data_IF_727061790224
#
_entry.id   IF_727061790224
#
_cell.length_a   1.000
_cell.length_b   1.000
_cell.length_c   1.000
_cell.angle_alpha   90.00
_cell.angle_beta   90.00
_cell.angle_gamma   90.00
#
_symmetry.space_group_name_H-M   'P 1'
#
loop_
_entity.id
_entity.type
_entity.pdbx_description
1 polymer ?
#
# COMPACT_ATOMS: atom_id res chain seq x y z
N UNK A 1 -11.40 -35.30 -45.79
CA UNK A 1 -11.30 -36.03 -46.87
C UNK A 1 -11.77 -34.98 -48.30
N UNK A 2 -11.45 -34.47 -48.54
CA UNK A 2 -11.86 -33.55 -49.95
C UNK A 2 -10.17 -33.36 -50.48
N UNK A 3 -10.41 -33.60 -51.69
CA UNK A 3 -9.25 -33.40 -52.87
C UNK A 3 -9.38 -32.29 -53.58
N UNK A 4 -8.29 -31.03 -53.10
CA UNK A 4 -7.94 -30.21 -53.82
C UNK A 4 -8.13 -29.94 -55.35
N UNK A 5 -9.07 -28.89 -55.51
CA UNK A 5 -9.74 -28.39 -56.86
C UNK A 5 -8.94 -26.95 -57.15
N UNK A 6 -7.83 -26.40 -56.42
CA UNK A 6 -7.18 -25.01 -56.81
C UNK A 6 -6.13 -25.38 -57.92
N UNK A 7 -5.35 -26.96 -57.61
CA UNK A 7 -4.16 -26.57 -58.65
C UNK A 7 -4.82 -27.30 -60.04
N UNK A 8 -6.24 -27.20 -60.61
CA UNK A 8 -5.98 -27.53 -61.98
C UNK A 8 -6.00 -26.31 -62.87
N UNK A 9 -6.25 -25.09 -62.57
CA UNK A 9 -5.95 -23.75 -63.24
C UNK A 9 -4.84 -22.99 -63.91
N UNK A 10 -3.53 -23.90 -63.66
CA UNK A 10 -2.52 -23.31 -64.53
C UNK A 10 -2.21 -24.17 -65.74
N UNK A 11 -3.06 -25.25 -66.18
CA UNK A 11 -2.76 -25.78 -67.66
C UNK A 11 -3.76 -25.53 -68.60
N UNK A 12 -4.60 -24.55 -68.46
CA UNK A 12 -5.92 -24.26 -69.28
C UNK A 12 -5.93 -23.06 -69.99
N UNK A 13 -4.98 -22.62 -70.52
CA UNK A 13 -4.34 -21.83 -71.32
C UNK A 13 -4.04 -21.79 -72.32
N UNK A 14 -4.56 -21.38 -73.67
CA UNK A 14 -4.35 -21.17 -74.89
C UNK A 14 -4.69 -22.74 -75.69
N UNK A 15 -5.15 -23.48 -76.42
CA UNK A 15 -5.71 -23.24 -77.38
C UNK A 15 -7.20 -23.68 -77.51
N UNK A 16 -8.26 -23.18 -77.61
CA UNK A 16 -9.42 -23.50 -78.15
C UNK A 16 -9.70 -22.71 -79.18
N UNK A 17 -10.18 -23.01 -80.54
CA UNK A 17 -10.66 -22.21 -81.52
C UNK A 17 -10.04 -21.67 -82.99
N UNK A 18 -9.98 -23.00 -84.12
CA UNK A 18 -10.39 -22.32 -85.17
C UNK A 18 -10.08 -23.53 -86.47
N UNK A 19 -10.75 -24.38 -86.66
CA UNK A 19 -11.02 -25.10 -88.11
C UNK A 19 -12.08 -24.16 -88.41
N UNK A 20 -11.43 -24.02 -89.52
CA UNK A 20 -11.98 -23.59 -91.04
C UNK A 20 -11.57 -22.27 -91.74
N UNK A 21 -11.14 -22.77 -93.15
CA UNK A 21 -11.00 -22.38 -94.10
C UNK A 21 -9.25 -21.69 -94.67
N UNK A 22 -8.54 -22.46 -95.28
CA UNK A 22 -7.39 -22.07 -95.50
C UNK A 22 -6.28 -23.02 -95.47
N UNK A 23 -6.34 -24.06 -96.47
CA UNK A 23 -5.54 -25.29 -96.66
C UNK A 23 -4.60 -24.81 -97.16
N UNK A 24 -3.48 -23.76 -97.46
CA UNK A 24 -2.21 -23.49 -98.15
C UNK A 24 -1.42 -23.13 -97.40
N UNK A 25 -1.33 -22.14 -96.16
CA UNK A 25 -0.64 -21.53 -95.38
C UNK A 25 -0.33 -22.16 -93.63
N UNK A 26 -0.97 -23.42 -93.59
CA UNK A 26 -0.85 -24.10 -92.34
C UNK A 26 0.37 -25.35 -92.41
N UNK A 27 0.61 -25.70 -93.30
CA UNK A 27 1.45 -26.73 -93.56
C UNK A 27 2.97 -26.11 -93.33
N UNK A 28 3.54 -25.03 -94.30
CA UNK A 28 4.47 -24.46 -93.91
C UNK A 28 5.16 -23.90 -92.51
N UNK A 29 3.58 -23.55 -91.29
CA UNK A 29 3.98 -22.91 -90.38
C UNK A 29 3.93 -24.64 -89.52
N UNK A 30 3.47 -25.50 -89.65
CA UNK A 30 3.35 -26.34 -89.13
C UNK A 30 4.65 -26.76 -88.88
N UNK A 31 5.31 -26.88 -90.09
CA UNK A 31 6.97 -27.42 -90.76
C UNK A 31 7.59 -26.35 -89.87
N UNK A 32 7.45 -25.45 -90.08
CA UNK A 32 8.64 -24.55 -89.11
C UNK A 32 8.43 -24.29 -87.88
N UNK A 33 6.95 -24.75 -87.50
CA UNK A 33 6.73 -25.07 -85.88
C UNK A 33 7.15 -26.11 -85.75
N UNK A 34 7.31 -27.11 -86.00
CA UNK A 34 8.22 -28.95 -85.81
C UNK A 34 9.91 -28.14 -86.19
N UNK A 35 10.04 -27.80 -86.82
CA UNK A 35 11.34 -27.37 -86.90
C UNK A 35 12.11 -26.48 -85.81
N UNK A 36 11.25 -25.66 -85.59
CA UNK A 36 11.41 -24.80 -84.28
C UNK A 36 11.29 -25.60 -83.03
N UNK A 37 10.76 -26.70 -82.65
CA UNK A 37 10.64 -27.49 -81.67
C UNK A 37 11.97 -28.47 -81.68
N UNK A 38 11.68 -29.14 -82.69
CA UNK A 38 13.13 -29.38 -83.43
C UNK A 38 14.58 -29.38 -82.73
N UNK A 39 14.85 -28.27 -83.02
CA UNK A 39 15.63 -27.38 -83.00
C UNK A 39 15.91 -26.49 -81.58
N UNK A 40 14.76 -26.96 -80.99
CA UNK A 40 14.46 -26.14 -79.28
C UNK A 40 15.14 -28.04 -78.16
N UNK A 41 14.30 -28.80 -79.10
CA UNK A 41 14.43 -30.29 -78.39
C UNK A 41 16.30 -30.52 -78.89
N UNK A 42 16.47 -30.13 -79.87
CA UNK A 42 18.23 -30.38 -80.06
C UNK A 42 19.26 -29.28 -79.95
N UNK A 43 18.55 -28.35 -78.95
CA UNK A 43 19.53 -27.11 -78.45
C UNK A 43 19.69 -27.63 -76.94
N UNK A 44 18.61 -28.08 -76.36
CA UNK A 44 17.92 -28.81 -75.29
C UNK A 44 19.58 -29.85 -75.07
N UNK A 45 18.90 -30.68 -75.81
CA UNK A 45 19.93 -32.05 -76.13
C UNK A 45 21.31 -31.57 -76.11
N UNK A 46 21.75 -30.33 -77.26
CA UNK A 46 23.01 -30.10 -77.18
C UNK A 46 23.51 -29.25 -76.08
N UNK A 47 22.38 -28.55 -75.12
CA UNK A 47 23.08 -28.02 -74.07
C UNK A 47 23.50 -29.22 -72.89
N UNK A 48 24.90 -29.90 -73.03
CA UNK A 48 25.56 -30.55 -72.32
C UNK A 48 25.43 -30.34 -71.09
N UNK A 49 24.59 -29.45 -69.81
CA UNK A 49 24.51 -29.07 -68.77
C UNK A 49 23.18 -29.26 -67.73
N UNK A 50 22.12 -30.35 -68.36
CA UNK A 50 20.92 -30.11 -68.44
C UNK A 50 20.69 -30.94 -66.42
N UNK A 51 21.97 -31.10 -66.20
CA UNK A 51 21.86 -32.07 -65.20
C UNK A 51 22.44 -30.69 -63.88
N UNK A 52 23.05 -29.88 -64.18
CA UNK A 52 24.09 -28.58 -63.69
C UNK A 52 23.12 -27.73 -63.42
N UNK A 53 22.23 -27.37 -64.47
CA UNK A 53 20.94 -26.35 -64.80
C UNK A 53 19.80 -27.03 -63.23
N UNK A 54 19.91 -28.14 -63.27
CA UNK A 54 18.69 -28.79 -62.76
C UNK A 54 19.15 -29.10 -61.12
N UNK A 55 20.29 -28.90 -60.61
CA UNK A 55 21.09 -29.04 -59.59
C UNK A 55 21.44 -27.09 -59.22
N UNK A 56 21.25 -26.32 -60.05
CA UNK A 56 21.37 -25.46 -59.82
C UNK A 56 19.76 -24.66 -59.43
N UNK A 57 18.85 -24.84 -59.92
CA UNK A 57 17.37 -25.26 -60.00
C UNK A 57 16.71 -25.50 -58.13
N UNK A 58 17.42 -26.41 -58.20
CA UNK A 58 17.53 -27.40 -56.84
C UNK A 58 17.87 -26.45 -55.75
N UNK A 59 19.40 -26.23 -56.03
CA UNK A 59 20.04 -25.30 -54.79
C UNK A 59 19.43 -23.63 -54.71
N UNK A 60 18.89 -23.11 -56.06
CA UNK A 60 18.09 -21.89 -55.38
C UNK A 60 16.74 -22.13 -54.98
N UNK A 61 16.16 -22.95 -55.22
CA UNK A 61 14.82 -23.31 -54.24
C UNK A 61 14.99 -23.69 -52.97
N UNK A 62 16.18 -24.60 -52.46
CA UNK A 62 16.42 -24.66 -51.36
C UNK A 62 16.52 -23.33 -50.39
N UNK A 63 17.65 -22.35 -51.06
CA UNK A 63 17.77 -20.53 -50.30
C UNK A 63 16.34 -20.53 -50.64
N UNK A 64 15.36 -20.39 -51.73
CA UNK A 64 14.40 -19.87 -51.38
C UNK A 64 13.76 -20.42 -50.21
N UNK A 65 13.43 -21.86 -49.85
CA UNK A 65 12.42 -22.38 -48.75
C UNK A 65 12.90 -21.76 -47.24
N UNK A 66 14.44 -21.60 -47.39
CA UNK A 66 14.96 -21.53 -46.16
C UNK A 66 14.96 -19.76 -45.88
N UNK A 67 14.98 -19.09 -46.56
CA UNK A 67 14.44 -17.74 -46.69
C UNK A 67 12.97 -17.49 -45.83
N UNK A 68 12.31 -18.58 -46.75
CA UNK A 68 10.38 -18.27 -46.70
C UNK A 68 10.43 -18.78 -45.06
N UNK A 69 11.15 -19.51 -44.44
CA UNK A 69 11.38 -20.02 -43.12
C UNK A 69 11.97 -18.98 -42.57
N UNK A 70 12.52 -18.28 -42.86
CA UNK A 70 13.20 -17.31 -42.14
C UNK A 70 12.46 -15.97 -42.04
N UNK A 71 11.98 -15.89 -43.18
CA UNK A 71 10.09 -14.64 -43.03
C UNK A 71 9.05 -14.63 -41.94
N UNK A 72 9.06 -16.05 -42.37
CA UNK A 72 7.95 -17.05 -40.77
C UNK A 72 8.18 -16.88 -39.43
N UNK A 73 9.54 -16.92 -39.55
CA UNK A 73 10.07 -17.13 -38.10
C UNK A 73 10.13 -15.22 -37.69
N UNK A 74 10.71 -14.54 -38.72
CA UNK A 74 10.64 -13.12 -38.37
C UNK A 74 9.16 -12.55 -38.05
N UNK A 75 8.31 -13.14 -38.61
CA UNK A 75 6.40 -12.36 -38.77
C UNK A 75 6.23 -12.99 -37.23
N UNK A 76 6.44 -14.04 -36.48
CA UNK A 76 6.38 -14.91 -34.98
C UNK A 76 7.33 -13.97 -33.96
N UNK A 77 8.32 -13.33 -34.27
CA UNK A 77 9.18 -12.39 -33.29
C UNK A 77 8.63 -11.20 -33.44
N UNK A 78 8.18 -10.78 -34.54
CA UNK A 78 7.55 -9.28 -34.59
C UNK A 78 6.10 -9.38 -33.39
N UNK A 79 5.45 -10.62 -33.92
CA UNK A 79 4.26 -10.90 -32.79
C UNK A 79 4.71 -11.26 -31.80
N UNK A 80 5.74 -11.48 -31.00
CA UNK A 80 6.33 -11.67 -29.66
C UNK A 80 6.91 -10.23 -29.30
N UNK A 81 7.10 -9.38 -29.77
CA UNK A 81 7.67 -8.24 -29.85
C UNK A 81 6.87 -7.29 -29.33
N UNK A 82 5.48 -7.17 -30.28
CA UNK A 82 4.20 -6.42 -30.19
C UNK A 82 3.44 -6.59 -28.92
N UNK A 83 3.25 -7.93 -28.87
CA UNK A 83 2.69 -8.72 -27.26
C UNK A 83 3.30 -7.77 -26.36
N UNK A 84 4.70 -8.26 -26.21
CA UNK A 84 5.68 -7.58 -24.94
C UNK A 84 5.67 -6.03 -24.68
N UNK A 85 5.71 -5.45 -25.67
CA UNK A 85 5.50 -4.08 -25.82
C UNK A 85 4.03 -3.15 -25.15
N UNK A 86 3.49 -4.14 -25.42
CA UNK A 86 1.63 -4.26 -25.09
C UNK A 86 1.42 -4.30 -23.59
N UNK A 87 2.13 -5.03 -23.14
CA UNK A 87 2.18 -5.70 -21.49
C UNK A 87 3.01 -5.43 -21.25
N UNK A 88 4.48 -4.32 -21.45
CA UNK A 88 4.95 -3.66 -20.75
C UNK A 88 4.21 -2.23 -20.01
N UNK A 89 3.58 -1.41 -21.34
CA UNK A 89 2.77 -0.39 -21.21
C UNK A 89 1.77 -0.86 -20.53
N UNK A 90 1.16 -1.59 -20.15
CA UNK A 90 0.24 -2.15 -19.04
C UNK A 90 0.90 -2.33 -17.60
N UNK A 91 1.55 -2.80 -18.02
CA UNK A 91 2.73 -2.89 -16.53
C UNK A 91 2.94 -1.55 -15.83
N UNK A 92 3.49 -0.67 -16.65
CA UNK A 92 3.76 0.37 -16.81
C UNK A 92 3.02 1.22 -16.00
N UNK A 93 1.60 1.54 -16.45
CA UNK A 93 1.15 2.73 -16.38
C UNK A 93 -0.05 1.66 -14.92
N UNK A 94 0.06 0.11 -14.29
CA UNK A 94 -0.30 -0.45 -13.39
C UNK A 94 0.56 0.21 -12.08
N UNK A 95 2.18 0.30 -12.51
CA UNK A 95 3.33 1.14 -11.41
C UNK A 95 2.90 2.25 -11.17
N UNK A 96 2.32 2.98 -12.51
CA UNK A 96 2.08 4.51 -12.06
C UNK A 96 0.91 4.90 -11.00
N UNK A 97 -0.16 3.78 -11.47
CA UNK A 97 -1.47 4.16 -10.39
C UNK A 97 -1.12 3.33 -9.32
N UNK A 98 -0.29 2.38 -8.90
CA UNK A 98 -0.49 2.19 -7.53
C UNK A 98 1.15 2.54 -7.07
N UNK A 99 1.99 3.61 -7.77
CA UNK A 99 2.60 4.56 -6.73
C UNK A 99 1.96 5.81 -6.35
N UNK A 100 1.15 6.30 -7.11
CA UNK A 100 0.49 7.12 -6.90
C UNK A 100 -0.81 7.05 -5.75
N UNK A 101 -1.09 5.46 -5.52
CA UNK A 101 -2.38 5.50 -4.75
C UNK A 101 -1.36 5.24 -3.55
N UNK A 102 -0.53 4.51 -3.35
CA UNK A 102 0.66 4.47 -2.11
C UNK A 102 0.56 5.22 -1.37
N UNK A 103 1.32 6.69 -2.74
CA UNK A 103 1.58 8.47 -2.08
C UNK A 103 0.44 8.90 -1.44
N UNK A 104 -0.34 8.87 -2.15
CA UNK A 104 -1.62 9.26 -1.58
C UNK A 104 -2.14 8.98 0.13
N UNK A 105 -1.70 7.53 0.06
CA UNK A 105 -1.88 6.49 1.63
C UNK A 105 -1.35 7.22 2.41
N UNK A 106 0.19 7.10 2.16
CA UNK A 106 0.99 7.64 3.24
C UNK A 106 0.90 9.57 3.51
N UNK A 107 0.96 10.30 2.45
CA UNK A 107 0.25 11.50 3.06
C UNK A 107 -1.49 11.40 3.80
N UNK A 108 -1.83 10.55 3.31
CA UNK A 108 -3.64 10.61 4.77
C UNK A 108 -2.70 10.56 5.89
N UNK A 109 -1.91 9.19 6.21
CA UNK A 109 -1.81 8.24 7.40
C UNK A 109 -0.89 9.63 8.32
N UNK A 110 0.17 10.41 7.22
CA UNK A 110 1.15 10.88 7.77
C UNK A 110 0.00 12.45 8.18
N UNK A 111 -0.67 12.28 7.68
CA UNK A 111 -1.74 13.41 8.16
C UNK A 111 -2.81 13.50 9.77
N UNK A 112 -3.03 12.23 9.47
CA UNK A 112 -3.69 11.32 10.57
C UNK A 112 -2.81 11.22 11.70
N UNK A 113 -1.70 10.86 11.51
CA UNK A 113 -0.59 10.53 12.76
C UNK A 113 -0.59 12.32 13.22
N UNK A 114 0.11 13.74 12.39
CA UNK A 114 -0.08 14.57 12.84
C UNK A 114 -1.05 14.88 14.02
N UNK A 115 -2.32 15.07 13.68
CA UNK A 115 -3.44 14.99 14.01
C UNK A 115 -3.56 14.65 15.49
N UNK A 116 -3.60 13.38 15.35
CA UNK A 116 -3.61 12.07 16.87
C UNK A 116 -2.36 12.98 17.83
N UNK A 117 -1.10 13.02 17.25
CA UNK A 117 -0.12 13.77 18.10
C UNK A 117 -0.69 15.19 18.76
N UNK A 118 -0.81 15.89 18.13
CA UNK A 118 -1.41 17.34 18.39
C UNK A 118 -2.53 17.37 19.73
N UNK A 119 -3.71 16.28 19.50
CA UNK A 119 -4.41 15.89 20.20
C UNK A 119 -4.12 15.58 21.74
N UNK A 120 -3.28 14.45 21.44
CA UNK A 120 -2.59 13.84 22.87
C UNK A 120 -2.18 14.89 23.26
N UNK A 121 -1.02 15.72 22.78
CA UNK A 121 -0.31 16.96 23.27
C UNK A 121 -1.04 18.27 24.02
N UNK A 122 -2.43 18.22 23.27
CA UNK A 122 -3.10 19.23 24.15
C UNK A 122 -3.58 18.35 25.11
N UNK A 123 -4.16 17.21 24.84
CA UNK A 123 -4.79 16.66 26.45
C UNK A 123 -3.92 16.01 27.44
N UNK A 124 -2.61 16.09 26.90
CA UNK A 124 -1.55 15.94 27.69
C UNK A 124 -1.18 17.47 28.95
N UNK A 125 -1.01 18.39 28.30
CA UNK A 125 -1.21 20.08 29.17
C UNK A 125 -2.03 20.09 29.59
N UNK A 126 -3.63 19.89 28.98
CA UNK A 126 -4.81 20.19 30.12
C UNK A 126 -4.83 19.27 31.58
N UNK A 127 -3.81 17.96 31.79
CA UNK A 127 -4.40 17.15 32.85
C UNK A 127 -3.10 17.68 33.61
N UNK A 128 -1.69 18.29 32.82
CA UNK A 128 -0.88 18.60 33.70
C UNK A 128 -1.56 20.08 34.03
N UNK A 129 -2.32 20.94 33.68
CA UNK A 129 -2.56 21.71 34.27
C UNK A 129 -3.37 22.12 35.25
N UNK A 130 -4.34 20.56 35.42
CA UNK A 130 -5.32 20.42 36.19
C UNK A 130 -4.99 19.83 37.60
N UNK A 131 -4.18 18.88 37.20
CA UNK A 131 -2.80 18.18 38.16
C UNK A 131 -2.26 19.29 38.99
N UNK A 132 -1.77 20.20 38.07
CA UNK A 132 -1.18 21.41 39.03
C UNK A 132 -1.54 22.33 39.98
N UNK A 133 -3.53 22.30 39.57
CA UNK A 133 -4.35 23.18 39.82
C UNK A 133 -4.79 22.24 41.58
N UNK A 134 -5.02 21.08 41.46
CA UNK A 134 -5.24 19.87 41.73
C UNK A 134 -4.28 20.15 43.39
N UNK A 135 -3.24 19.93 42.56
CA UNK A 135 -1.78 19.95 44.06
C UNK A 135 -1.75 21.41 44.48
N UNK A 136 -2.14 22.20 44.05
CA UNK A 136 -2.12 24.16 44.25
C UNK A 136 -3.08 23.77 45.64
N UNK A 137 -4.25 23.49 45.34
CA UNK A 137 -5.14 22.57 46.44
C UNK A 137 -5.02 22.64 47.24
N UNK A 138 -3.98 20.97 47.73
CA UNK A 138 -3.70 20.35 48.68
C UNK A 138 -2.53 20.95 49.72
N UNK A 139 -3.01 21.47 50.86
CA UNK A 139 -2.04 21.85 51.68
C UNK A 139 -2.06 20.90 53.39
N UNK A 140 -0.37 20.40 52.86
CA UNK A 140 -0.15 19.47 54.19
C UNK A 140 0.66 20.10 55.40
N UNK A 141 0.46 19.64 56.53
CA UNK A 141 0.46 20.13 57.45
C UNK A 141 1.02 18.73 57.97
N UNK A 142 1.78 18.95 59.56
CA UNK A 142 2.19 18.24 60.42
C UNK A 142 1.44 18.99 62.13
N UNK A 143 1.02 17.98 62.98
CA UNK A 143 0.63 18.06 64.00
C UNK A 143 1.41 17.25 65.37
N UNK A 144 1.80 17.63 66.35
CA UNK A 144 1.88 17.22 67.20
C UNK A 144 1.08 17.13 68.41
N UNK A 145 1.20 16.22 69.45
CA UNK A 145 -0.17 16.10 70.52
C UNK A 145 -0.13 17.33 71.50
N UNK A 146 -1.47 17.69 71.26
CA UNK A 146 -1.75 19.08 71.77
C UNK A 146 -1.78 20.34 71.33
N UNK A 147 -1.04 20.19 69.81
CA UNK A 147 -0.98 21.10 68.96
C UNK A 147 -2.52 21.29 67.97
N UNK A 148 -2.28 22.96 67.46
CA UNK A 148 -3.17 22.71 66.52
C UNK A 148 -2.40 24.23 65.62
N UNK A 149 -3.45 24.13 64.47
CA UNK A 149 -2.64 25.04 63.42
C UNK A 149 -3.85 25.81 62.98
N UNK A 150 -3.37 27.07 62.45
CA UNK A 150 -4.83 27.93 61.67
C UNK A 150 -4.50 27.92 60.52
N UNK A 151 -5.11 27.54 59.01
CA UNK A 151 -5.08 26.96 57.66
C UNK A 151 -6.40 28.25 57.28
N UNK A 152 -6.11 28.97 56.02
CA UNK A 152 -6.74 29.51 55.30
C UNK A 152 -7.20 30.79 56.07
N UNK A 153 -6.55 31.48 56.49
CA UNK A 153 -6.00 32.94 57.06
C UNK A 153 -7.31 32.91 58.89
N UNK A 154 -7.45 31.50 59.37
CA UNK A 154 -7.94 31.73 60.59
C UNK A 154 -9.38 30.61 60.09
N UNK A 155 -10.13 30.45 59.44
CA UNK A 155 -11.07 29.64 59.04
C UNK A 155 -11.34 28.19 58.82
N UNK A 156 -9.93 27.83 58.87
CA UNK A 156 -10.02 26.09 59.55
C UNK A 156 -9.22 26.35 60.43
N UNK A 157 -9.34 25.63 61.72
CA UNK A 157 -8.33 25.45 62.72
C UNK A 157 -8.47 24.22 62.89
N UNK A 158 -7.47 23.46 62.86
CA UNK A 158 -7.39 21.80 63.36
C UNK A 158 -6.16 21.58 64.34
N UNK A 159 -6.40 20.74 65.69
CA UNK A 159 -5.59 20.51 66.32
C UNK A 159 -5.85 19.26 66.86
N UNK A 160 -4.79 18.51 67.07
CA UNK A 160 -4.23 17.05 66.84
C UNK A 160 -4.32 16.99 69.21
N UNK A 161 -5.50 16.29 69.20
CA UNK A 161 -5.63 15.73 70.74
C UNK A 161 -4.78 14.74 71.66
N UNK A 162 -5.31 13.65 70.79
CA UNK A 162 -4.63 12.56 71.19
C UNK A 162 -4.71 10.78 70.15
N UNK A 163 -3.57 10.42 70.06
CA UNK A 163 -4.12 8.89 69.15
C UNK A 163 -3.85 8.09 69.89
N UNK A 164 -4.22 7.35 69.34
CA UNK A 164 -4.11 5.71 70.31
C UNK A 164 -3.64 4.53 68.83
N UNK A 165 -3.26 3.15 69.35
CA UNK A 165 -2.59 2.13 68.96
C UNK A 165 -3.66 1.43 67.69
N UNK A 166 -4.76 2.00 67.54
CA UNK A 166 -5.63 1.31 66.54
C UNK A 166 -5.37 2.27 65.56
N UNK A 167 -4.57 3.65 65.16
CA UNK A 167 -4.50 4.27 64.28
C UNK A 167 -5.69 5.47 64.01
N UNK A 168 -6.21 5.66 65.16
CA UNK A 168 -7.33 6.38 65.81
C UNK A 168 -6.95 7.70 66.34
N UNK A 169 -7.37 9.23 65.50
CA UNK A 169 -6.95 9.80 66.60
C UNK A 169 -7.80 10.95 66.59
N UNK A 170 -7.98 11.77 68.39
CA UNK A 170 -9.25 12.44 67.96
C UNK A 170 -8.81 13.50 68.06
N UNK A 171 -9.22 14.78 67.20
CA UNK A 171 -8.73 15.71 66.34
C UNK A 171 -9.74 16.81 66.50
N UNK A 172 -9.69 18.26 66.67
CA UNK A 172 -10.81 19.28 67.23
C UNK A 172 -10.45 19.40 65.61
N UNK A 173 -11.94 19.94 65.00
CA UNK A 173 -11.77 21.30 63.42
C UNK A 173 -12.78 22.13 63.43
N UNK A 174 -12.79 23.55 63.45
CA UNK A 174 -12.84 24.50 64.01
C UNK A 174 -14.16 24.30 65.56
N UNK A 175 -13.29 23.60 66.29
CA UNK A 175 -13.89 23.92 68.17
C UNK A 175 -14.52 22.20 67.82
N UNK A 176 -15.05 21.79 67.02
CA UNK A 176 -15.12 20.47 67.11
C UNK A 176 -14.82 19.25 67.16
N UNK A 177 -14.91 17.70 68.21
CA UNK A 177 -14.46 16.86 67.96
C UNK A 177 -14.84 15.95 67.51
N UNK A 178 -13.54 15.06 66.88
CA UNK A 178 -13.72 14.33 65.82
C UNK A 178 -12.78 12.82 65.99
N UNK A 179 -13.16 11.23 65.85
CA UNK A 179 -11.96 9.99 65.77
C UNK A 179 -12.03 10.26 64.36
N UNK A 180 -10.98 10.01 64.23
CA UNK A 180 -10.45 10.19 62.49
C UNK A 180 -9.18 8.69 62.88
N UNK A 181 -9.84 8.15 61.66
CA UNK A 181 -9.05 6.78 61.23
C UNK A 181 -8.02 7.29 60.06
N UNK A 182 -6.63 7.06 59.98
CA UNK A 182 -6.02 7.12 58.79
C UNK A 182 -6.63 6.56 57.66
N UNK A 183 -6.95 7.54 56.63
CA UNK A 183 -7.64 7.69 55.23
C UNK A 183 -8.86 8.38 55.80
N UNK A 184 -9.46 8.44 56.62
CA UNK A 184 -10.87 9.44 57.08
C UNK A 184 -10.36 10.67 56.66
N UNK A 185 -11.66 11.82 56.40
CA UNK A 185 -11.76 12.99 56.27
C UNK A 185 -13.17 13.75 56.95
N UNK A 186 -13.10 14.99 57.70
CA UNK A 186 -13.80 15.89 57.98
C UNK A 186 -14.06 16.89 57.13
N UNK A 187 -15.13 17.17 56.46
CA UNK A 187 -15.94 18.20 55.82
C UNK A 187 -15.94 19.48 56.57
N UNK A 188 -15.35 20.49 56.09
CA UNK A 188 -15.65 22.01 56.27
C UNK A 188 -16.05 22.72 55.32
N UNK A 189 -17.04 23.57 55.42
CA UNK A 189 -17.64 24.59 54.60
C UNK A 189 -16.76 26.03 54.43
N UNK A 190 -16.29 26.26 53.68
CA UNK A 190 -15.58 27.17 53.82
C UNK A 190 -16.42 28.54 52.39
N UNK A 191 -16.74 29.43 53.03
CA UNK A 191 -17.72 30.72 51.86
C UNK A 191 -18.15 29.80 50.95
N UNK A 192 -18.95 28.73 51.08
CA UNK A 192 -19.42 27.60 49.66
C UNK A 192 -18.40 26.72 49.29
N UNK A 193 -17.73 26.95 49.60
CA UNK A 193 -16.50 25.72 49.07
C UNK A 193 -16.23 24.47 49.97
N UNK A 194 -16.43 23.25 49.97
CA UNK A 194 -16.31 22.16 50.37
C UNK A 194 -14.98 21.84 50.67
N UNK A 195 -13.92 22.16 51.81
CA UNK A 195 -12.82 21.63 51.88
C UNK A 195 -13.16 20.27 53.15
N UNK A 196 -12.19 19.41 52.92
CA UNK A 196 -11.64 18.18 53.65
C UNK A 196 -10.70 18.14 54.30
N UNK A 197 -10.45 18.23 55.85
CA UNK A 197 -9.40 17.71 56.30
C UNK A 197 -9.18 16.51 56.09
N UNK A 198 -8.66 15.98 55.60
CA UNK A 198 -8.11 14.53 55.98
C UNK A 198 -6.65 14.04 56.93
N UNK A 199 -6.55 13.09 57.18
CA UNK A 199 -5.91 12.16 58.27
C UNK A 199 -5.24 11.35 57.67
N UNK A 200 -3.59 11.41 57.19
CA UNK A 200 -2.65 10.20 56.59
C UNK A 200 -2.34 9.27 57.65
N UNK A 201 -1.82 10.09 58.21
CA UNK A 201 -0.98 9.06 59.42
C UNK A 201 -1.63 9.59 60.79
N UNK A 202 -1.89 8.75 61.83
CA UNK A 202 -1.67 9.09 63.12
C UNK A 202 -0.91 8.45 63.92
N UNK A 203 -0.20 9.47 64.61
CA UNK A 203 0.91 9.02 65.96
C UNK A 203 0.25 8.57 67.00
N UNK A 204 0.53 7.36 67.51
CA UNK A 204 0.05 6.99 68.56
C UNK A 204 1.38 7.39 69.94
N UNK A 205 2.50 8.36 69.44
CA UNK A 205 3.17 8.87 70.60
C UNK A 205 3.65 10.46 70.07
N UNK A 206 3.94 10.98 71.64
CA UNK A 206 3.85 12.50 71.24
C UNK A 206 5.17 12.77 70.94
N UNK A 207 6.48 11.93 70.42
CA UNK A 207 7.15 12.41 69.72
C UNK A 207 7.43 11.96 68.32
N UNK A 208 6.11 11.95 67.67
CA UNK A 208 6.55 11.39 66.51
C UNK A 208 4.53 12.54 65.57
N UNK A 209 5.08 13.58 65.14
CA UNK A 209 3.73 13.96 64.43
C UNK A 209 2.63 13.41 63.91
N UNK A 210 0.96 14.05 63.94
CA UNK A 210 0.42 13.20 62.43
C UNK A 210 0.15 13.83 61.12
N UNK A 211 0.23 13.37 60.99
CA UNK A 211 0.09 13.92 59.36
C UNK A 211 -0.99 14.34 58.71
N UNK A 212 -1.44 15.18 58.37
CA UNK A 212 -3.09 15.83 57.68
C UNK A 212 -2.77 16.61 56.35
N UNK A 213 -3.69 16.44 55.50
CA UNK A 213 -3.92 17.33 54.76
C UNK A 213 -5.33 18.09 54.39
N UNK A 214 -5.35 19.44 53.96
CA UNK A 214 -6.46 20.16 53.89
C UNK A 214 -6.44 19.81 52.39
N UNK A 215 -7.73 19.46 51.57
CA UNK A 215 -8.28 19.78 50.31
C UNK A 215 -9.09 20.38 50.40
N UNK A 216 -9.24 21.23 49.59
CA UNK A 216 -10.58 22.29 49.08
C UNK A 216 -10.79 22.24 47.24
N UNK A 217 -11.71 21.66 47.40
CA UNK A 217 -11.97 21.54 45.79
C UNK A 217 -12.72 23.16 45.40
N UNK A 218 -11.47 23.69 44.43
CA UNK A 218 -12.28 25.22 43.70
C UNK A 218 -13.93 25.35 43.11
#
# INVERSE_FOLDING_TARGET
MSIDLAKKFEVAGIIVGLVGSGALGSWAIYQDTLKQYETQISNYEKAKDFPNLLENISSVSRVLNERLSLLNDYDTLQSEVTTLKESNLKLSEEIEVSSATYEHKIQSLRSELANQKKLLESKVASLQKEVSEFKSEVTAFELNEGAGTSLKGGLVQVGFTSGNMYNVCKVTVNNKKYELEAGSSVTVDLNGRSCKVVLNKCSDSVLYPSRFELLCSS
#
